data_IF_237091488798
#
_entry.id   IF_237091488798
#
_cell.length_a   1.000
_cell.length_b   1.000
_cell.length_c   1.000
_cell.angle_alpha   90.00
_cell.angle_beta   90.00
_cell.angle_gamma   90.00
#
_symmetry.space_group_name_H-M   'P 1'
#
loop_
_entity.id
_entity.type
_entity.pdbx_description
1 polymer ?
#
# COMPACT_ATOMS: atom_id res chain seq x y z
N UNK A 1 18.12 -14.86 -13.84
CA UNK A 1 18.46 -13.10 -13.72
C UNK A 1 17.34 -12.67 -12.44
N UNK A 2 17.79 -12.64 -11.19
CA UNK A 2 17.18 -12.04 -10.27
C UNK A 2 17.02 -10.31 -9.85
N UNK A 3 15.87 -9.73 -10.98
CA UNK A 3 15.96 -8.52 -10.27
C UNK A 3 14.51 -8.27 -10.85
N UNK A 4 13.70 -8.63 -9.86
CA UNK A 4 12.70 -8.78 -9.49
C UNK A 4 11.66 -7.62 -8.48
N UNK A 5 12.70 -6.61 -8.31
CA UNK A 5 12.09 -5.29 -7.78
C UNK A 5 12.70 -4.12 -8.31
N UNK A 6 11.56 -3.20 -8.18
CA UNK A 6 12.10 -1.55 -8.99
C UNK A 6 13.01 -0.99 -7.99
N UNK A 7 13.59 -1.38 -6.97
CA UNK A 7 14.36 -0.37 -6.12
C UNK A 7 13.94 0.92 -5.86
N UNK A 8 12.77 1.27 -5.71
CA UNK A 8 11.89 2.48 -5.28
C UNK A 8 11.72 2.00 -3.78
N UNK A 9 11.81 3.70 -3.48
CA UNK A 9 11.06 3.22 -2.17
C UNK A 9 9.76 4.03 -2.24
N UNK A 10 8.32 2.93 -2.46
CA UNK A 10 7.27 3.70 -2.53
C UNK A 10 6.59 4.10 -1.26
N UNK A 11 7.07 3.57 0.25
CA UNK A 11 6.83 3.78 1.75
C UNK A 11 7.91 5.17 2.33
N UNK A 12 8.06 6.18 2.08
CA UNK A 12 9.49 7.06 2.17
C UNK A 12 9.11 7.54 3.91
N UNK A 13 10.04 7.15 4.76
CA UNK A 13 9.92 6.95 6.27
C UNK A 13 10.02 8.55 6.72
N UNK A 14 10.80 9.17 5.68
CA UNK A 14 10.57 10.64 6.11
C UNK A 14 9.37 11.37 5.76
N UNK A 15 8.42 10.97 5.20
CA UNK A 15 7.56 11.49 4.87
C UNK A 15 6.00 10.58 5.27
N UNK A 16 5.97 9.90 5.96
CA UNK A 16 5.12 8.70 6.48
C UNK A 16 5.63 8.60 8.07
N UNK A 17 6.60 8.47 8.79
CA UNK A 17 6.93 8.73 10.45
C UNK A 17 5.82 9.93 10.48
N UNK A 18 5.20 9.77 11.63
CA UNK A 18 4.62 10.85 12.56
C UNK A 18 3.12 11.40 11.87
N UNK A 19 3.14 10.99 10.71
CA UNK A 19 1.73 11.16 9.70
C UNK A 19 0.61 10.54 10.57
N UNK A 20 -0.74 11.67 10.87
CA UNK A 20 -1.65 11.44 11.45
C UNK A 20 -2.36 10.81 10.64
N UNK A 21 -3.46 9.52 11.09
CA UNK A 21 -4.28 8.77 10.70
C UNK A 21 -5.99 8.70 11.19
N UNK A 22 -6.40 9.04 10.84
CA UNK A 22 -7.82 8.99 11.32
C UNK A 22 -8.96 7.61 10.68
N UNK A 23 -9.42 7.01 11.69
CA UNK A 23 -10.27 5.46 11.31
C UNK A 23 -11.94 5.87 11.24
N UNK A 24 -12.80 5.54 10.51
CA UNK A 24 -13.84 5.48 10.41
C UNK A 24 -14.80 4.03 10.43
N UNK A 25 -15.72 4.12 11.16
CA UNK A 25 -16.51 4.54 11.59
C UNK A 25 -16.79 5.20 13.05
N UNK A 26 -15.76 5.10 13.70
CA UNK A 26 -15.22 5.01 15.44
C UNK A 26 -14.28 5.87 15.08
N UNK A 27 -14.11 7.10 15.40
CA UNK A 27 -13.03 8.24 14.85
C UNK A 27 -12.18 7.81 16.26
N UNK A 28 -10.66 7.96 15.73
CA UNK A 28 -9.62 7.50 16.51
C UNK A 28 -8.72 8.10 16.06
N UNK A 29 -7.47 8.70 16.45
CA UNK A 29 -6.29 9.18 15.54
C UNK A 29 -5.17 8.72 15.95
N UNK A 30 -4.56 8.13 15.44
CA UNK A 30 -3.15 7.35 15.40
C UNK A 30 -1.99 7.87 14.85
N UNK A 31 -1.08 8.29 15.11
CA UNK A 31 0.39 8.33 14.59
C UNK A 31 1.05 7.10 14.22
N UNK A 32 1.68 7.19 13.10
CA UNK A 32 2.97 6.36 12.92
C UNK A 32 3.69 6.51 13.02
N UNK A 33 4.21 5.29 14.02
CA UNK A 33 5.43 5.65 14.90
C UNK A 33 6.50 4.77 14.12
N UNK A 34 6.34 4.04 13.48
CA UNK A 34 7.81 3.04 12.49
C UNK A 34 7.19 1.89 11.29
N UNK A 35 7.94 1.84 10.44
CA UNK A 35 7.88 0.88 9.32
C UNK A 35 8.08 -0.35 9.44
N UNK A 36 7.62 -1.40 9.45
CA UNK A 36 8.06 -3.25 9.94
C UNK A 36 8.61 -3.78 8.57
N UNK A 37 7.78 -3.64 7.40
CA UNK A 37 8.14 -4.61 6.28
C UNK A 37 7.45 -3.38 4.85
N UNK A 38 8.07 -3.68 3.77
CA UNK A 38 7.50 -3.22 2.52
C UNK A 38 7.30 -3.55 1.72
N UNK A 39 6.47 -4.22 0.59
CA UNK A 39 6.90 -5.14 -0.28
C UNK A 39 5.99 -4.65 -1.68
N UNK A 40 6.85 -5.05 -2.76
CA UNK A 40 5.87 -4.21 -4.26
C UNK A 40 5.78 -5.82 -5.02
N UNK A 41 4.08 -5.52 -5.43
CA UNK A 41 3.96 -6.72 -6.47
C UNK A 41 4.02 -6.02 -8.01
N UNK A 42 4.93 -6.51 -8.67
CA UNK A 42 5.25 -6.19 -10.03
C UNK A 42 4.93 -6.78 -11.27
N UNK A 43 3.94 -5.83 -12.20
CA UNK A 43 3.47 -6.66 -12.97
C UNK A 43 3.48 -5.74 -14.25
N UNK A 44 3.87 -6.72 -15.55
CA UNK A 44 4.15 -5.97 -16.58
C UNK A 44 2.61 -5.55 -17.69
N UNK A 45 2.70 -4.65 -18.25
CA UNK A 45 1.63 -4.64 -19.05
C UNK A 45 0.88 -5.77 -19.54
N UNK A 46 1.79 -7.02 -20.50
CA UNK A 46 1.16 -7.55 -20.53
C UNK A 46 0.63 -8.74 -19.69
N UNK A 47 1.08 -8.51 -18.12
CA UNK A 47 0.83 -9.52 -17.15
C UNK A 47 -0.91 -8.72 -17.10
N UNK A 48 -0.89 -7.86 -16.73
CA UNK A 48 -2.09 -6.96 -16.65
C UNK A 48 -3.26 -7.35 -17.74
N UNK A 49 -2.75 -7.50 -18.78
CA UNK A 49 -4.13 -7.23 -20.15
C UNK A 49 -4.41 -9.11 -19.31
N UNK A 50 -3.15 -9.96 -19.54
CA UNK A 50 -3.96 -11.55 -19.72
C UNK A 50 -4.41 -11.94 -18.13
N UNK A 51 -3.95 -11.19 -17.13
CA UNK A 51 -4.58 -11.59 -15.85
C UNK A 51 -5.42 -10.97 -14.64
N UNK A 52 -5.62 -9.22 -15.62
CA UNK A 52 -5.91 -8.16 -14.99
C UNK A 52 -5.63 -8.24 -13.37
N UNK A 53 -4.01 -8.10 -13.37
CA UNK A 53 -3.11 -7.79 -11.76
C UNK A 53 -2.69 -6.70 -11.95
N UNK A 54 -3.07 -5.42 -11.75
CA UNK A 54 -2.25 -4.01 -11.59
C UNK A 54 -1.18 -4.60 -10.52
N UNK A 55 0.13 -3.27 -11.30
CA UNK A 55 0.86 -3.55 -10.12
C UNK A 55 0.75 -3.22 -8.39
N UNK A 56 1.10 -3.08 -7.42
CA UNK A 56 0.88 -2.51 -6.20
C UNK A 56 2.11 -2.49 -5.43
N UNK A 57 2.45 -1.14 -4.24
CA UNK A 57 2.83 -1.43 -3.59
C UNK A 57 2.39 -1.06 -1.73
N UNK A 58 2.56 -2.28 -0.90
CA UNK A 58 2.22 -2.69 0.53
C UNK A 58 3.71 -1.86 1.27
N UNK A 59 3.05 -1.58 2.17
CA UNK A 59 3.74 -1.55 3.51
C UNK A 59 2.99 -1.68 5.36
N UNK A 60 3.68 -2.06 6.02
CA UNK A 60 3.67 -2.09 7.45
C UNK A 60 3.79 -1.85 8.46
N UNK A 61 2.99 -0.60 9.46
CA UNK A 61 3.23 0.09 10.03
C UNK A 61 2.88 -0.10 11.80
N UNK A 62 3.98 0.40 12.36
CA UNK A 62 3.08 0.51 13.93
C UNK A 62 2.38 1.82 14.24
N UNK A 63 1.63 2.17 14.58
CA UNK A 63 1.14 3.42 15.06
C UNK A 63 0.42 3.21 16.59
N UNK A 64 0.51 4.18 17.06
CA UNK A 64 0.08 4.99 18.44
C UNK A 64 -1.22 5.44 18.68
N UNK A 65 -1.98 5.41 19.52
CA UNK A 65 -2.95 6.59 19.63
C UNK A 65 -2.90 7.48 20.55
N UNK A 66 -3.26 8.46 19.76
CA UNK A 66 -3.12 9.77 20.19
C UNK A 66 -3.21 10.54 21.23
N UNK A 67 -4.34 9.69 21.67
CA UNK A 67 -5.51 9.88 23.02
C UNK A 67 -5.21 8.71 23.96
N UNK A 68 -4.83 8.08 23.42
CA UNK A 68 -4.55 6.91 24.49
C UNK A 68 -2.51 5.50 23.91
N UNK A 69 -1.61 6.74 24.48
CA UNK A 69 -0.26 6.29 23.96
C UNK A 69 0.34 4.52 23.81
N UNK A 70 -0.71 4.23 25.01
CA UNK A 70 -0.27 2.56 25.34
C UNK A 70 -1.07 1.79 24.37
N UNK A 71 -1.85 2.02 23.64
CA UNK A 71 -2.65 1.51 22.53
C UNK A 71 -1.98 1.29 21.26
N UNK A 72 -1.02 0.50 21.12
CA UNK A 72 -0.53 -0.14 19.30
C UNK A 72 -1.30 -0.75 18.36
N UNK A 73 -1.52 0.25 17.29
CA UNK A 73 -2.05 -0.80 16.15
C UNK A 73 -1.12 -1.51 14.47
N UNK A 74 -1.41 -2.30 14.38
CA UNK A 74 -0.96 -2.57 13.10
C UNK A 74 -1.41 -2.17 12.07
N UNK A 75 -0.95 -1.17 10.73
CA UNK A 75 -1.51 -1.08 9.61
C UNK A 75 -0.85 -1.21 8.50
N UNK A 76 -1.81 -1.80 7.63
CA UNK A 76 -1.25 -2.01 6.24
C UNK A 76 -1.70 -0.73 4.96
N UNK A 77 -0.71 -0.21 4.56
CA UNK A 77 -1.09 0.42 3.43
C UNK A 77 -0.47 -0.18 2.34
N UNK A 78 -1.57 0.55 1.52
CA UNK A 78 -1.70 -0.43 0.10
C UNK A 78 -1.28 0.87 -1.15
N UNK A 79 -1.01 0.90 -1.90
CA UNK A 79 -0.86 1.99 -3.23
C UNK A 79 -0.62 1.54 -4.37
N UNK A 80 -1.49 1.89 -5.48
CA UNK A 80 -1.36 1.42 -6.61
C UNK A 80 -0.08 1.58 -7.18
N UNK A 81 0.89 1.07 -8.06
CA UNK A 81 2.01 1.70 -8.34
C UNK A 81 1.68 1.50 -9.86
N UNK A 82 2.72 2.43 -10.98
CA UNK A 82 2.65 1.78 -12.29
C UNK A 82 3.49 0.53 -12.71
N UNK A 83 3.11 0.10 -14.06
CA UNK A 83 3.77 -1.22 -14.56
C UNK A 83 5.01 -1.22 -14.56
N UNK A 84 5.33 -2.55 -14.28
CA UNK A 84 6.92 -2.56 -14.50
C UNK A 84 7.37 -2.16 -15.64
N UNK A 85 8.91 -1.93 -15.32
CA UNK A 85 9.57 -1.21 -16.77
C UNK A 85 8.47 -0.10 -17.27
N UNK A 86 7.39 0.90 -16.57
CA UNK A 86 6.82 2.16 -16.92
C UNK A 86 6.84 2.99 -15.63
N UNK A 87 7.92 3.44 -14.85
CA UNK A 87 7.68 3.82 -13.36
C UNK A 87 8.23 5.00 -13.72
N UNK A 88 9.57 5.34 -14.83
CA UNK A 88 10.46 6.19 -15.82
C UNK A 88 9.09 7.04 -16.51
N UNK A 89 8.52 6.57 -17.38
CA UNK A 89 7.81 7.28 -18.25
C UNK A 89 7.29 8.10 -17.60
N UNK A 90 6.47 9.01 -18.82
CA UNK A 90 5.80 9.97 -18.54
C UNK A 90 4.92 10.19 -17.18
N UNK A 91 4.17 11.30 -16.70
CA UNK A 91 3.33 11.50 -15.98
C UNK A 91 1.74 11.11 -16.64
N UNK A 92 1.83 11.49 -18.01
CA UNK A 92 0.87 11.40 -18.62
C UNK A 92 0.39 9.82 -18.91
N UNK A 93 1.47 8.63 -19.22
CA UNK A 93 1.49 7.42 -19.70
C UNK A 93 1.20 6.50 -18.04
N UNK A 94 1.95 6.89 -16.94
CA UNK A 94 1.90 6.22 -15.72
C UNK A 94 0.20 6.38 -15.33
N UNK A 95 -0.29 7.21 -15.55
CA UNK A 95 -1.71 7.84 -15.37
C UNK A 95 -2.70 7.14 -16.07
N UNK A 96 -2.51 6.59 -16.95
CA UNK A 96 -3.56 5.55 -17.90
C UNK A 96 -3.70 4.31 -17.39
N UNK A 97 -2.46 4.17 -15.77
CA UNK A 97 -2.69 2.74 -15.86
C UNK A 97 -3.23 3.03 -14.35
N UNK A 98 -4.06 4.26 -14.03
CA UNK A 98 -4.83 3.78 -12.53
C UNK A 98 -5.66 3.18 -12.72
N UNK A 99 -6.59 2.22 -11.98
CA UNK A 99 -7.59 1.72 -11.79
C UNK A 99 -8.13 1.96 -10.26
N UNK A 100 -9.21 2.89 -10.33
CA UNK A 100 -10.10 3.01 -9.23
C UNK A 100 -10.28 1.92 -8.30
N UNK A 101 -10.41 0.45 -9.15
CA UNK A 101 -10.90 -0.51 -7.69
C UNK A 101 -9.70 -0.86 -7.42
N UNK A 102 -10.15 -1.76 -5.78
CA UNK A 102 -9.36 -2.06 -5.09
C UNK A 102 -9.08 -3.86 -5.16
N UNK A 103 -7.65 -3.89 -5.71
CA UNK A 103 -7.55 -5.45 -6.26
C UNK A 103 -7.91 -6.48 -4.99
N UNK A 104 -7.92 -7.66 -5.95
CA UNK A 104 -8.73 -8.59 -5.55
C UNK A 104 -7.92 -9.28 -4.66
N UNK A 105 -6.68 -9.91 -4.16
CA UNK A 105 -6.08 -9.90 -3.16
C UNK A 105 -6.45 -9.22 -1.84
N UNK A 106 -6.00 -7.70 -1.82
CA UNK A 106 -6.53 -6.52 -0.88
C UNK A 106 -7.49 -7.10 -0.76
N UNK A 107 -8.57 -6.82 -1.55
CA UNK A 107 -10.62 -7.00 -1.24
C UNK A 107 -10.29 -8.49 -0.36
N UNK A 108 -10.10 -9.22 -0.61
CA UNK A 108 -9.95 -10.74 -0.13
C UNK A 108 -9.49 -10.86 1.37
N UNK A 109 -8.14 -10.18 1.75
CA UNK A 109 -7.89 -9.94 2.33
C UNK A 109 -8.32 -9.04 3.81
N UNK A 110 -9.12 -8.22 3.38
CA UNK A 110 -10.27 -7.13 3.73
C UNK A 110 -11.71 -8.29 4.51
N UNK A 111 -12.01 -9.23 3.66
CA UNK A 111 -13.30 -10.03 3.82
C UNK A 111 -13.04 -11.15 4.43
N UNK A 112 -11.32 -11.44 4.77
CA UNK A 112 -11.18 -12.25 5.60
C UNK A 112 -11.02 -11.79 7.41
N UNK A 113 -10.53 -10.68 7.41
CA UNK A 113 -10.86 -9.67 8.35
C UNK A 113 -12.03 -9.33 9.17
N UNK A 114 -13.05 -9.16 8.26
CA UNK A 114 -14.25 -9.14 8.94
C UNK A 114 -14.81 -10.56 9.40
N UNK A 115 -14.54 -11.64 8.34
CA UNK A 115 -14.55 -12.45 9.67
C UNK A 115 -14.45 -13.00 10.71
N UNK A 116 -13.52 -12.06 11.23
CA UNK A 116 -12.68 -12.46 12.37
C UNK A 116 -12.95 -11.24 13.71
N UNK A 117 -13.40 -10.17 12.95
CA UNK A 117 -13.81 -9.15 13.98
C UNK A 117 -15.79 -9.16 14.00
#
# INVERSE_FOLDING_TARGET
MDNTRSGITWFDEDKWIACLMSTDPQPSTWIIDRKLAENEDLATEADVKKCMMPSEAGSIFVCSNIDAPSQEAVVKARMQIPYFNTTFKSRQVRAQHADPDMRAPSRRELSAFDYLT
#
